data_IF_575943222530
#
_entry.id   IF_575943222530
#
_cell.length_a   1.000
_cell.length_b   1.000
_cell.length_c   1.000
_cell.angle_alpha   90.00
_cell.angle_beta   90.00
_cell.angle_gamma   90.00
#
_symmetry.space_group_name_H-M   'P 1'
#
loop_
_entity.id
_entity.type
_entity.pdbx_description
1 polymer ?
#
# COMPACT_ATOMS: atom_id res chain seq x y z
N UNK A 1 1.79 -9.60 13.38
CA UNK A 1 1.88 -8.91 12.23
C UNK A 1 1.73 -8.57 11.21
N UNK A 2 1.75 -10.01 11.09
CA UNK A 2 1.06 -10.43 8.92
C UNK A 2 0.06 -9.74 9.17
N UNK A 3 -1.41 -10.44 9.76
CA UNK A 3 -2.33 -9.64 9.84
C UNK A 3 -2.85 -8.40 9.85
N UNK A 4 -1.84 -7.66 10.47
CA UNK A 4 -2.38 -6.17 10.42
C UNK A 4 -1.27 -5.63 9.29
N UNK A 5 -0.78 -6.26 8.63
CA UNK A 5 -0.27 -5.60 7.22
C UNK A 5 -1.18 -5.85 5.79
N UNK A 6 -1.50 -7.54 6.12
CA UNK A 6 -2.66 -7.58 5.37
C UNK A 6 -4.01 -6.87 5.95
N UNK A 7 -4.51 -6.35 6.88
CA UNK A 7 -5.48 -5.47 7.18
C UNK A 7 -5.65 -3.96 6.36
N UNK A 8 -4.03 -3.54 6.59
CA UNK A 8 -3.78 -2.32 6.09
C UNK A 8 -4.06 -2.22 4.55
N UNK A 9 -3.32 -3.25 4.13
CA UNK A 9 -3.45 -3.09 2.56
C UNK A 9 -5.13 -3.83 1.87
N UNK A 10 -5.87 -4.27 2.56
CA UNK A 10 -6.80 -4.01 2.65
C UNK A 10 -8.15 -3.23 2.83
N UNK A 11 -7.79 -2.23 3.81
CA UNK A 11 -8.46 -0.95 3.86
C UNK A 11 -8.05 -0.14 3.08
N UNK A 12 -6.77 -0.18 2.49
CA UNK A 12 -6.24 0.68 1.15
C UNK A 12 -6.87 0.46 -0.17
N UNK A 13 -6.90 -1.19 -0.37
CA UNK A 13 -7.72 -1.57 -1.53
C UNK A 13 -9.30 -0.71 -1.54
N UNK A 14 -9.97 -1.41 -0.51
CA UNK A 14 -11.33 -0.88 -0.12
C UNK A 14 -11.68 1.04 -0.30
N UNK A 15 -10.68 1.79 0.31
CA UNK A 15 -10.32 3.16 -0.18
C UNK A 15 -10.10 3.22 -1.64
N UNK A 16 -9.48 3.02 -2.14
CA UNK A 16 -8.87 2.68 -3.65
C UNK A 16 -9.78 2.64 -4.55
N UNK A 17 -10.75 1.34 -4.08
CA UNK A 17 -11.84 0.83 -4.93
C UNK A 17 -13.32 2.19 -4.78
N UNK A 18 -13.59 2.56 -3.60
CA UNK A 18 -14.89 3.70 -3.43
C UNK A 18 -14.07 5.05 -4.11
N UNK A 19 -13.02 5.26 -4.11
CA UNK A 19 -12.51 6.20 -4.78
C UNK A 19 -12.91 6.06 -6.50
N UNK A 20 -12.62 5.14 -6.91
CA UNK A 20 -12.69 4.77 -8.43
C UNK A 20 -14.10 4.93 -8.89
N UNK A 21 -14.75 4.21 -7.64
CA UNK A 21 -16.12 4.40 -7.76
C UNK A 21 -16.81 5.90 -8.01
N UNK A 22 -16.59 6.68 -7.06
CA UNK A 22 -16.90 7.93 -7.09
C UNK A 22 -16.71 8.43 -8.38
N UNK A 23 -15.63 8.65 -9.01
CA UNK A 23 -15.26 8.86 -10.55
C UNK A 23 -15.93 8.26 -11.81
N UNK A 24 -16.01 6.95 -11.27
CA UNK A 24 -16.68 6.34 -12.41
C UNK A 24 -18.55 7.21 -12.54
N UNK A 25 -18.93 7.21 -10.89
CA UNK A 25 -20.01 7.76 -10.87
C UNK A 25 -20.09 8.95 -12.10
N UNK A 26 -19.22 10.15 -11.60
CA UNK A 26 -19.13 11.16 -11.90
C UNK A 26 -18.97 11.71 -13.33
N UNK A 27 -17.87 10.36 -13.79
CA UNK A 27 -18.01 10.24 -15.30
C UNK A 27 -19.47 10.25 -16.32
N UNK A 28 -20.05 9.05 -15.91
CA UNK A 28 -21.36 8.63 -15.86
C UNK A 28 -22.48 9.97 -15.97
N UNK A 29 -22.49 10.79 -15.35
CA UNK A 29 -23.55 11.77 -15.25
C UNK A 29 -23.47 12.88 -16.23
N UNK A 30 -22.51 13.12 -16.85
CA UNK A 30 -22.49 14.06 -17.73
C UNK A 30 -23.64 14.12 -19.15
N UNK A 31 -23.96 13.05 -19.46
CA UNK A 31 -25.05 13.35 -20.54
C UNK A 31 -26.47 13.69 -20.10
N UNK A 32 -26.73 12.95 -18.50
CA UNK A 32 -27.62 13.01 -17.70
C UNK A 32 -28.12 14.66 -17.55
N UNK A 33 -26.65 15.49 -17.31
CA UNK A 33 -26.96 16.65 -16.45
C UNK A 33 -27.26 17.78 -18.09
N UNK A 34 -26.47 17.52 -19.05
CA UNK A 34 -27.23 17.96 -20.48
C UNK A 34 -28.41 17.81 -20.18
N UNK A 35 -29.46 16.73 -20.66
CA UNK A 35 -30.68 16.64 -20.95
C UNK A 35 -31.40 16.87 -20.11
N UNK A 36 -31.18 17.39 -18.46
CA UNK A 36 -32.10 17.47 -17.53
C UNK A 36 -31.75 19.67 -17.56
N UNK A 37 -30.75 20.17 -17.97
CA UNK A 37 -30.38 21.72 -18.81
C UNK A 37 -31.68 21.84 -19.17
N UNK A 38 -31.75 21.39 -20.65
CA UNK A 38 -31.90 21.22 -21.99
C UNK A 38 -33.80 21.33 -21.59
N UNK A 39 -34.13 20.08 -21.01
CA UNK A 39 -35.52 20.39 -20.58
C UNK A 39 -36.04 21.46 -19.42
N UNK A 40 -35.25 22.10 -18.60
CA UNK A 40 -35.29 22.66 -17.74
C UNK A 40 -35.27 24.50 -18.53
N UNK A 41 -34.50 24.77 -19.42
CA UNK A 41 -34.63 25.58 -20.51
C UNK A 41 -35.05 25.63 -21.97
N UNK A 42 -36.47 24.86 -21.65
CA UNK A 42 -37.06 24.23 -23.17
C UNK A 42 -36.52 24.58 -24.07
N UNK A 43 -35.44 23.99 -24.48
CA UNK A 43 -34.66 24.02 -25.92
C UNK A 43 -34.95 22.69 -26.18
N UNK A 44 -35.50 22.66 -27.83
CA UNK A 44 -35.30 22.12 -28.31
C UNK A 44 -34.52 20.74 -28.41
N UNK A 45 -34.89 19.39 -27.94
CA UNK A 45 -34.28 18.67 -27.87
C UNK A 45 -33.17 18.21 -28.48
N UNK A 46 -33.86 18.18 -30.15
CA UNK A 46 -33.28 17.97 -31.31
C UNK A 46 -31.94 18.78 -31.82
N UNK A 47 -32.00 19.76 -31.34
CA UNK A 47 -31.08 20.86 -31.31
C UNK A 47 -29.86 20.75 -30.60
N UNK A 48 -29.97 19.96 -29.34
CA UNK A 48 -28.96 20.09 -27.94
C UNK A 48 -28.40 18.47 -27.81
N UNK A 49 -29.25 17.37 -29.02
CA UNK A 49 -28.53 16.21 -28.86
C UNK A 49 -27.43 15.63 -28.85
N UNK A 50 -26.48 16.34 -30.57
CA UNK A 50 -25.28 16.26 -30.04
C UNK A 50 -24.60 16.82 -29.50
N UNK A 51 -24.35 17.49 -28.52
CA UNK A 51 -24.09 17.94 -27.55
C UNK A 51 -24.39 16.93 -26.00
N UNK A 52 -25.38 16.35 -26.05
CA UNK A 52 -25.83 15.32 -24.82
C UNK A 52 -25.51 13.96 -25.27
N UNK A 53 -25.29 13.69 -26.48
CA UNK A 53 -24.41 12.51 -27.01
C UNK A 53 -22.75 12.94 -26.99
N UNK A 54 -22.15 13.84 -27.48
CA UNK A 54 -20.98 14.04 -27.35
C UNK A 54 -20.93 14.57 -25.54
N UNK A 55 -20.98 14.67 -24.43
CA UNK A 55 -20.79 14.56 -23.18
C UNK A 55 -20.99 13.11 -23.00
N UNK A 56 -21.90 12.27 -23.32
CA UNK A 56 -22.20 10.90 -23.17
C UNK A 56 -21.23 10.16 -23.51
N UNK A 57 -20.48 10.39 -24.77
CA UNK A 57 -19.35 9.47 -25.32
C UNK A 57 -17.81 10.10 -24.54
N UNK A 58 -17.84 11.20 -23.91
CA UNK A 58 -16.86 11.83 -22.90
C UNK A 58 -17.35 11.15 -21.82
N UNK A 59 -18.23 11.03 -21.20
CA UNK A 59 -18.20 10.21 -20.45
C UNK A 59 -17.84 9.08 -20.11
N UNK A 60 -18.67 8.30 -21.24
CA UNK A 60 -18.11 6.85 -21.46
C UNK A 60 -16.46 6.68 -21.57
N UNK A 61 -15.85 7.36 -22.71
CA UNK A 61 -14.44 7.33 -22.20
C UNK A 61 -13.54 8.04 -20.79
N UNK A 62 -14.14 8.72 -20.44
CA UNK A 62 -13.71 8.89 -18.91
C UNK A 62 -13.77 7.55 -17.53
N UNK A 63 -14.59 7.02 -18.10
CA UNK A 63 -15.45 5.61 -16.99
C UNK A 63 -14.36 4.18 -17.90
N UNK A 64 -14.04 4.65 -18.66
CA UNK A 64 -12.87 3.53 -19.37
C UNK A 64 -11.52 3.85 -18.57
N UNK A 65 -10.91 5.29 -18.94
CA UNK A 65 -9.86 5.74 -17.81
C UNK A 65 -9.91 5.62 -16.54
N UNK A 66 -11.32 5.58 -15.77
CA UNK A 66 -11.45 5.16 -14.33
C UNK A 66 -11.25 3.57 -14.27
N UNK A 67 -11.32 2.71 -15.09
CA UNK A 67 -11.40 1.05 -14.40
C UNK A 67 -9.80 1.00 -14.97
N UNK A 68 -9.12 1.76 -16.14
CA UNK A 68 -8.00 1.80 -16.50
C UNK A 68 -6.82 1.88 -14.66
N UNK A 69 -6.73 2.95 -14.10
CA UNK A 69 -6.58 3.84 -13.35
C UNK A 69 -7.31 2.95 -11.94
N UNK A 70 -8.36 2.51 -11.89
CA UNK A 70 -8.44 1.45 -10.97
C UNK A 70 -7.61 0.20 -11.10
N UNK A 71 -7.69 -1.23 -11.85
CA UNK A 71 -6.77 -1.42 -12.25
C UNK A 71 -5.00 -1.63 -11.80
N UNK A 72 -4.58 -0.51 -12.31
CA UNK A 72 -3.39 -0.13 -11.81
C UNK A 72 -3.15 0.08 -10.71
N UNK A 73 -3.94 0.85 -9.68
CA UNK A 73 -3.48 0.69 -8.35
C UNK A 73 -4.21 -0.03 -7.70
N UNK A 74 -4.74 -1.50 -8.26
CA UNK A 74 -5.18 -2.30 -7.85
C UNK A 74 -3.82 -3.61 -7.35
N UNK A 75 -3.09 -3.47 -9.02
CA UNK A 75 -2.12 -3.98 -9.35
C UNK A 75 -0.59 -3.42 -8.21
N UNK A 76 -0.51 -2.34 -8.11
CA UNK A 76 0.29 -1.89 -7.20
C UNK A 76 -0.03 -1.63 -5.81
N UNK A 77 -1.15 -2.00 -5.37
CA UNK A 77 -0.97 -2.46 -3.81
C UNK A 77 -0.95 -3.66 -3.63
N UNK A 78 -1.88 -4.35 -4.78
CA UNK A 78 -1.17 -5.98 -4.54
C UNK A 78 0.06 -6.42 -4.41
N UNK A 79 1.01 -5.64 -5.67
CA UNK A 79 2.25 -5.78 -5.69
C UNK A 79 3.61 -5.32 -4.43
N UNK A 80 2.83 -4.21 -3.90
CA UNK A 80 3.36 -3.72 -2.37
C UNK A 80 3.28 -4.73 -1.60
N UNK A 81 1.81 -5.53 -1.19
CA UNK A 81 1.29 -6.60 -0.49
C UNK A 81 2.19 -7.96 -0.56
N UNK A 82 2.86 -8.07 -1.68
CA UNK A 82 3.96 -9.34 -2.12
C UNK A 82 5.05 -9.25 -1.97
N UNK A 83 5.56 -7.41 -1.88
CA UNK A 83 6.67 -7.58 -1.05
C UNK A 83 7.45 -7.01 0.04
N UNK A 84 6.06 -6.84 0.07
CA UNK A 84 6.28 -6.63 2.10
C UNK A 84 6.28 -7.92 2.50
N UNK A 85 5.45 -8.99 2.29
CA UNK A 85 4.98 -10.24 2.18
C UNK A 85 6.55 -11.20 2.46
N UNK A 86 6.87 -10.93 1.47
CA UNK A 86 8.81 -11.74 0.92
C UNK A 86 9.32 -11.12 2.19
N UNK A 87 9.50 -10.17 2.06
CA UNK A 87 10.47 -9.16 3.47
C UNK A 87 10.43 -9.72 4.71
N UNK A 88 9.18 -9.86 5.19
CA UNK A 88 9.26 -10.30 6.59
C UNK A 88 9.28 -11.98 6.27
N UNK A 89 9.21 -12.88 5.58
CA UNK A 89 9.29 -13.84 5.43
C UNK A 89 10.99 -14.01 5.47
N UNK A 90 11.79 -13.55 4.56
CA UNK A 90 13.30 -13.33 4.98
C UNK A 90 13.63 -13.02 6.19
N UNK A 91 13.29 -12.08 6.74
CA UNK A 91 13.56 -11.40 8.12
C UNK A 91 13.60 -12.52 9.03
N UNK A 92 12.32 -13.33 9.16
CA UNK A 92 12.01 -14.59 9.93
C UNK A 92 13.29 -15.33 9.66
N UNK A 93 13.39 -15.76 8.49
CA UNK A 93 14.64 -17.02 8.45
C UNK A 93 16.24 -16.29 8.68
N UNK A 94 16.12 -15.30 8.73
CA UNK A 94 17.29 -14.39 8.82
C UNK A 94 17.82 -14.36 10.50
N UNK A 95 16.87 -14.42 11.16
CA UNK A 95 15.99 -14.28 12.43
C UNK A 95 16.04 -15.46 13.60
N UNK A 96 15.80 -16.40 12.54
CA UNK A 96 16.16 -18.08 13.23
C UNK A 96 17.53 -18.67 12.79
N UNK A 97 18.29 -17.87 12.00
CA UNK A 97 19.54 -18.55 11.60
C UNK A 97 20.31 -17.86 12.98
N UNK A 98 20.17 -16.51 13.13
CA UNK A 98 20.95 -16.15 14.23
C UNK A 98 20.92 -16.63 15.17
N UNK A 99 19.42 -16.98 15.72
CA UNK A 99 19.40 -17.81 17.48
C UNK A 99 20.11 -19.10 17.09
N UNK A 100 20.18 -19.34 16.13
CA UNK A 100 20.81 -20.76 15.86
C UNK A 100 22.41 -20.75 15.93
N UNK A 101 22.95 -19.71 16.16
CA UNK A 101 24.31 -19.85 15.80
C UNK A 101 24.66 -19.70 17.18
N UNK A 102 25.97 -20.43 17.67
CA UNK A 102 26.06 -20.48 19.08
C UNK A 102 27.02 -19.00 19.37
N UNK A 103 27.42 -18.23 18.76
CA UNK A 103 28.38 -17.09 18.79
C UNK A 103 27.45 -16.39 19.52
N UNK A 104 26.33 -16.02 19.18
CA UNK A 104 25.03 -15.01 19.84
C UNK A 104 24.25 -15.63 21.30
N UNK A 105 24.43 -16.79 21.09
CA UNK A 105 24.26 -17.98 22.88
C UNK A 105 24.83 -17.16 23.88
N UNK A 106 25.93 -17.33 23.58
CA UNK A 106 26.87 -16.51 24.73
C UNK A 106 26.87 -15.37 25.35
N UNK A 107 25.87 -14.12 25.32
CA UNK A 107 25.82 -12.90 25.37
C UNK A 107 24.44 -12.59 26.62
N UNK A 108 24.36 -13.52 27.46
CA UNK A 108 22.86 -13.55 28.14
C UNK A 108 22.79 -15.18 29.34
N UNK A 109 24.34 -15.03 30.25
CA UNK A 109 23.84 -15.46 31.38
C UNK A 109 24.47 -14.43 32.28
N UNK A 110 23.02 -13.76 32.56
CA UNK A 110 23.08 -13.29 34.33
C UNK A 110 23.05 -14.35 34.97
N UNK A 111 23.61 -14.78 35.22
CA UNK A 111 24.59 -15.76 36.70
C UNK A 111 24.37 -14.57 37.96
N UNK A 112 23.45 -15.28 38.44
CA UNK A 112 23.00 -14.51 40.30
C UNK A 112 24.64 -13.62 40.54
N UNK A 113 24.37 -12.50 41.32
CA UNK A 113 25.82 -11.65 41.57
C UNK A 113 26.71 -12.26 42.12
N UNK A 114 27.67 -12.56 41.78
CA UNK A 114 29.50 -12.59 41.87
C UNK A 114 30.45 -11.79 40.66
N UNK A 115 30.45 -10.55 41.48
CA UNK A 115 31.22 -9.44 40.51
C UNK A 115 32.59 -10.34 41.01
N UNK A 116 33.45 -10.97 40.18
CA UNK A 116 35.03 -11.31 39.65
C UNK A 116 35.24 -10.13 39.64
N UNK A 117 36.25 -8.80 40.40
CA UNK A 117 36.84 -7.79 39.71
C UNK A 117 38.47 -8.97 39.52
N UNK A 118 38.35 -8.75 37.53
CA UNK A 118 39.48 -9.27 37.14
C UNK A 118 40.36 -8.30 37.34
N UNK A 119 41.58 -8.18 37.93
CA UNK A 119 42.47 -7.51 38.61
C UNK A 119 43.24 -7.35 37.73
N UNK A 120 43.65 -6.67 36.64
CA UNK A 120 44.11 -6.11 35.20
C UNK A 120 45.56 -5.90 36.25
N UNK A 121 46.52 -7.31 36.06
CA UNK A 121 48.18 -6.62 36.18
C UNK A 121 48.64 -6.19 35.09
N UNK A 122 49.24 -5.02 35.27
CA UNK A 122 49.84 -4.51 34.39
C UNK A 122 51.45 -5.46 33.72
N UNK A 123 51.58 -5.94 33.00
CA UNK A 123 52.63 -6.53 32.38
C UNK A 123 53.79 -5.30 32.05
N UNK A 124 54.75 -5.69 33.35
CA UNK A 124 56.09 -4.74 33.78
C UNK A 124 57.13 -5.60 33.07
N UNK A 125 57.70 -5.07 32.14
CA UNK A 125 59.24 -5.68 31.42
C UNK A 125 59.40 -7.22 31.02
N UNK A 126 59.73 -7.07 29.94
CA UNK A 126 61.52 -7.37 29.67
C UNK A 126 61.93 -6.92 27.97
N UNK A 127 62.52 -5.38 28.42
CA UNK A 127 63.67 -5.49 27.45
C UNK A 127 64.80 -6.37 27.41
N UNK A 128 64.96 -6.68 26.05
CA UNK A 128 66.72 -7.04 26.02
C UNK A 128 66.42 -7.76 24.73
#
# INVERSE_FOLDING_TARGET
MKGLVWGLFGVLAALWTLFAWLLHALAGAGGAVVTNVTRWLQIDLATTQWLADGMALAGGMAQVLVIIVWLMGMGLILMFAWMGSQAVNNARVLGEELQRDPAVRGGGEVLDGEVIEERVQPVRGLER
#
